data_IF_893687917723
#
_entry.id   IF_893687917723
#
_cell.length_a   1.000
_cell.length_b   1.000
_cell.length_c   1.000
_cell.angle_alpha   90.00
_cell.angle_beta   90.00
_cell.angle_gamma   90.00
#
_symmetry.space_group_name_H-M   'P 1'
#
loop_
_entity.id
_entity.type
_entity.pdbx_description
1 polymer ?
#
# COMPACT_ATOMS: atom_id res chain seq x y z
N UNK A 1 7.80 -12.86 -16.66
CA UNK A 1 7.24 -12.16 -15.64
C UNK A 1 7.18 -10.65 -15.88
N UNK A 2 6.12 -10.32 -16.19
CA UNK A 2 5.79 -8.45 -16.73
C UNK A 2 6.44 -7.82 -15.91
N UNK A 3 7.53 -7.19 -16.17
CA UNK A 3 8.54 -6.60 -15.20
C UNK A 3 8.14 -4.90 -15.72
N UNK A 4 6.98 -3.92 -14.58
CA UNK A 4 7.17 -2.57 -14.72
C UNK A 4 7.58 -1.63 -14.92
N UNK A 5 8.85 -2.09 -15.49
CA UNK A 5 10.93 -1.00 -15.24
C UNK A 5 9.95 0.07 -16.21
N UNK A 6 9.57 0.58 -16.77
CA UNK A 6 8.67 1.84 -17.40
C UNK A 6 8.22 2.98 -16.42
N UNK A 7 7.63 2.06 -14.65
CA UNK A 7 7.42 3.54 -14.14
C UNK A 7 8.29 4.10 -13.48
N UNK A 8 9.90 3.50 -13.77
CA UNK A 8 11.33 3.90 -12.97
C UNK A 8 11.30 5.79 -13.45
N UNK A 9 10.98 5.88 -15.08
CA UNK A 9 10.72 6.95 -15.27
C UNK A 9 9.55 8.13 -15.00
N UNK A 10 8.48 7.43 -14.71
CA UNK A 10 6.87 7.83 -14.44
C UNK A 10 6.92 8.93 -13.59
N UNK A 11 7.48 10.02 -13.61
CA UNK A 11 7.29 11.18 -12.66
C UNK A 11 6.11 11.94 -11.96
N UNK A 12 5.29 12.06 -12.97
CA UNK A 12 4.09 12.13 -12.86
C UNK A 12 3.17 11.44 -12.50
N UNK A 13 3.09 10.75 -12.33
CA UNK A 13 2.06 8.79 -12.13
C UNK A 13 1.62 9.17 -10.47
N UNK A 14 0.45 9.99 -10.82
CA UNK A 14 -0.34 9.97 -8.99
C UNK A 14 -0.99 8.44 -8.84
N UNK A 15 -1.68 7.70 -10.00
CA UNK A 15 -2.79 6.31 -9.74
C UNK A 15 -1.92 5.12 -10.28
N UNK A 16 -2.06 4.43 -9.66
CA UNK A 16 -1.37 2.86 -9.92
C UNK A 16 -2.95 1.76 -9.90
N UNK A 17 -3.13 1.00 -10.82
CA UNK A 17 -3.70 -0.06 -10.79
C UNK A 17 -3.01 -1.45 -11.14
N UNK A 18 -2.69 -2.24 -10.14
CA UNK A 18 -1.85 -3.36 -10.59
C UNK A 18 -2.92 -4.46 -10.14
N UNK A 19 -4.04 -5.04 -9.88
CA UNK A 19 -4.76 -5.50 -9.45
C UNK A 19 -5.07 -6.59 -10.19
N UNK A 20 -5.27 -7.76 -9.37
CA UNK A 20 -4.85 -9.25 -10.02
C UNK A 20 -4.01 -9.51 -10.29
N UNK A 21 -2.99 -9.48 -11.05
CA UNK A 21 -1.76 -9.25 -12.29
C UNK A 21 -0.87 -10.06 -10.73
N UNK A 22 0.38 -10.27 -11.66
CA UNK A 22 1.13 -11.42 -11.42
C UNK A 22 2.78 -10.44 -10.63
N UNK A 23 2.30 -9.26 -10.36
CA UNK A 23 3.16 -8.77 -9.31
C UNK A 23 3.94 -9.39 -8.55
N UNK A 24 4.92 -9.32 -8.13
CA UNK A 24 5.45 -9.68 -6.52
C UNK A 24 6.41 -8.64 -6.12
N UNK A 25 7.31 -7.54 -6.55
CA UNK A 25 7.85 -6.40 -6.44
C UNK A 25 7.80 -5.12 -6.98
N UNK A 26 7.48 -4.48 -5.91
CA UNK A 26 6.95 -3.22 -6.04
C UNK A 26 8.60 -1.97 -6.33
N UNK A 27 9.63 -2.50 -6.05
CA UNK A 27 10.53 -1.62 -6.18
C UNK A 27 10.52 -0.88 -7.48
N UNK A 28 9.85 -1.11 -8.77
CA UNK A 28 9.90 -0.51 -9.77
C UNK A 28 8.70 1.07 -9.94
N UNK A 29 8.46 1.39 -8.59
CA UNK A 29 7.76 2.59 -7.77
C UNK A 29 8.84 3.42 -7.46
N UNK A 30 9.57 2.87 -7.20
CA UNK A 30 10.88 3.85 -6.47
C UNK A 30 10.97 5.46 -6.93
N UNK A 31 10.91 5.26 -8.07
CA UNK A 31 11.30 7.16 -9.48
C UNK A 31 9.66 7.44 -9.33
N UNK A 32 8.75 6.70 -8.70
CA UNK A 32 7.10 7.85 -8.45
C UNK A 32 6.74 7.78 -7.76
N UNK A 33 7.49 7.18 -6.80
CA UNK A 33 6.82 7.17 -4.88
C UNK A 33 6.27 8.59 -4.37
N UNK A 34 6.71 9.71 -4.76
CA UNK A 34 6.87 10.58 -4.27
C UNK A 34 5.27 12.07 -4.65
N UNK A 35 4.92 11.24 -6.15
CA UNK A 35 3.86 11.81 -6.43
C UNK A 35 2.65 10.95 -6.58
N UNK A 36 2.97 9.74 -6.21
CA UNK A 36 1.52 8.35 -5.97
C UNK A 36 0.81 9.14 -5.27
N UNK A 37 -0.30 8.88 -5.21
CA UNK A 37 -1.74 9.79 -4.58
C UNK A 37 -2.74 8.15 -4.25
N UNK A 38 -2.49 7.62 -5.51
CA UNK A 38 -3.58 5.94 -5.06
C UNK A 38 -2.82 5.07 -5.67
N UNK A 39 -2.48 3.68 -4.77
CA UNK A 39 -2.28 2.32 -5.27
C UNK A 39 -3.09 1.42 -5.24
N UNK A 40 -3.12 0.63 -5.82
CA UNK A 40 -3.74 -0.24 -5.95
C UNK A 40 -3.32 -1.87 -6.49
N UNK A 41 -2.67 -3.02 -5.53
CA UNK A 41 -2.17 -4.01 -5.65
C UNK A 41 -2.84 -5.28 -5.21
N UNK A 42 -4.51 -5.04 -5.14
CA UNK A 42 -5.47 -5.87 -4.85
C UNK A 42 -5.66 -7.39 -5.21
N UNK A 43 -5.30 -8.55 -4.61
CA UNK A 43 -5.60 -9.69 -5.34
C UNK A 43 -4.07 -10.43 -5.78
N UNK A 44 -2.97 -9.44 -5.58
CA UNK A 44 -1.10 -9.04 -5.83
C UNK A 44 -0.70 -10.10 -4.75
N UNK A 45 -1.15 -11.73 -4.94
CA UNK A 45 -0.56 -12.49 -3.75
C UNK A 45 0.87 -12.85 -3.82
N UNK A 46 1.99 -12.81 -4.75
CA UNK A 46 3.02 -12.55 -4.51
C UNK A 46 3.49 -11.22 -3.71
N UNK A 47 2.60 -9.93 -3.37
CA UNK A 47 3.41 -8.78 -3.18
C UNK A 47 3.33 -9.08 -0.75
N UNK A 48 4.06 -9.06 -1.05
CA UNK A 48 4.83 -9.35 0.82
C UNK A 48 5.23 -7.94 1.62
N UNK A 49 6.41 -7.23 0.32
CA UNK A 49 7.20 -6.40 1.39
C UNK A 49 7.06 -4.90 0.02
N UNK A 50 6.24 -3.78 0.57
CA UNK A 50 5.71 -2.71 0.14
C UNK A 50 6.88 -1.15 0.79
N UNK A 51 8.31 -1.97 1.17
CA UNK A 51 8.90 -1.03 1.88
C UNK A 51 8.92 0.43 0.91
N UNK A 52 9.06 -0.07 -0.24
CA UNK A 52 9.06 1.34 -1.31
C UNK A 52 8.35 2.23 -1.04
N UNK A 53 7.34 1.94 -0.40
CA UNK A 53 6.07 3.34 0.15
C UNK A 53 6.62 4.01 1.07
N UNK A 54 7.81 4.27 1.76
CA UNK A 54 8.38 4.68 2.93
C UNK A 54 8.51 6.18 2.93
N UNK A 55 8.69 6.15 1.47
CA UNK A 55 8.42 8.07 0.83
C UNK A 55 7.00 8.68 0.61
N UNK A 56 5.93 7.66 0.30
CA UNK A 56 5.32 7.87 -0.41
C UNK A 56 4.03 9.37 0.15
N UNK A 57 4.54 10.52 0.27
CA UNK A 57 3.68 11.32 1.56
C UNK A 57 2.77 12.23 1.03
N UNK A 58 2.43 11.99 -0.25
CA UNK A 58 0.82 12.00 -1.04
C UNK A 58 0.13 10.90 -1.00
N UNK A 59 0.53 10.04 -0.31
CA UNK A 59 -0.77 8.61 -0.75
C UNK A 59 -2.29 8.65 -0.02
N UNK A 60 -3.15 8.78 -0.45
CA UNK A 60 -4.41 8.89 0.07
C UNK A 60 -5.42 7.75 -0.05
N UNK A 61 -4.56 7.19 -0.62
CA UNK A 61 -5.89 5.61 -1.58
C UNK A 61 -4.77 4.44 -1.17
N UNK A 62 -4.76 3.36 -0.43
CA UNK A 62 -3.78 2.16 -0.54
C UNK A 62 -4.77 0.74 -0.79
N UNK A 63 -5.02 0.22 -1.31
CA UNK A 63 -5.54 -1.24 -1.07
C UNK A 63 -4.67 -2.29 -1.20
N UNK A 64 -3.98 -3.03 -0.48
CA UNK A 64 -3.04 -4.05 -0.35
C UNK A 64 -3.51 -5.55 -0.23
N UNK A 65 -5.91 -5.37 -0.47
CA UNK A 65 -6.20 -6.31 -0.21
C UNK A 65 -5.54 -7.79 -0.62
N UNK A 66 -6.05 -9.49 0.06
CA UNK A 66 -5.40 -10.42 -0.95
C UNK A 66 -4.40 -10.19 -1.01
N UNK A 67 -3.05 -9.69 -0.73
CA UNK A 67 -1.82 -9.78 -0.54
C UNK A 67 -0.99 -10.50 0.58
N UNK A 68 0.03 -10.55 0.71
CA UNK A 68 0.96 -11.14 1.88
C UNK A 68 1.83 -10.24 2.68
N UNK A 69 1.50 -8.93 2.60
CA UNK A 69 1.97 -8.40 3.36
C UNK A 69 1.43 -8.25 4.98
N UNK A 70 2.94 -7.66 5.64
CA UNK A 70 2.40 -8.17 7.44
C UNK A 70 2.80 -6.97 7.76
N UNK A 71 3.86 -6.41 7.35
CA UNK A 71 4.44 -4.82 8.07
C UNK A 71 3.75 -4.05 7.21
N UNK A 72 3.34 -2.99 7.69
CA UNK A 72 2.13 -1.64 7.24
C UNK A 72 3.60 -0.45 7.10
N UNK A 73 4.17 -0.61 8.38
CA UNK A 73 5.12 0.16 8.46
C UNK A 73 5.73 1.32 7.63
N UNK A 74 5.89 0.85 6.11
CA UNK A 74 5.93 1.90 5.43
C UNK A 74 5.27 2.80 5.03
N UNK A 75 3.75 2.96 5.29
CA UNK A 75 2.44 3.29 5.44
C UNK A 75 2.77 4.99 6.35
N UNK A 76 4.05 4.95 7.18
CA UNK A 76 4.20 6.46 8.09
C UNK A 76 4.52 7.60 8.00
N UNK A 77 5.29 7.62 6.20
CA UNK A 77 5.12 8.73 5.65
C UNK A 77 3.68 8.76 4.95
N UNK A 78 2.80 8.35 5.04
CA UNK A 78 1.89 8.43 4.14
C UNK A 78 0.46 9.40 5.41
N UNK A 79 0.84 8.78 6.28
CA UNK A 79 -0.13 8.55 7.93
C UNK A 79 -0.97 9.70 7.95
N UNK A 80 -0.58 11.27 7.65
CA UNK A 80 -0.79 12.57 7.52
C UNK A 80 -1.90 12.66 6.53
N UNK A 81 -1.63 12.04 4.86
CA UNK A 81 -2.76 12.01 4.01
C UNK A 81 -3.55 11.05 3.77
N UNK A 82 -3.32 9.92 4.58
CA UNK A 82 -4.75 9.02 4.39
C UNK A 82 -5.96 8.82 4.48
N UNK A 83 -6.88 8.47 3.51
CA UNK A 83 -7.81 8.77 3.92
C UNK A 83 -8.87 7.39 3.58
N UNK A 84 -8.05 6.40 2.80
CA UNK A 84 -8.44 4.33 2.71
C UNK A 84 -7.67 3.85 2.54
N UNK A 85 -7.33 2.81 3.45
CA UNK A 85 -6.60 2.20 3.95
C UNK A 85 -7.26 0.79 3.67
N UNK A 86 -7.18 -0.27 3.12
CA UNK A 86 -7.99 -1.62 2.32
C UNK A 86 -6.87 -2.42 2.72
N UNK A 87 -7.18 -3.55 3.91
CA UNK A 87 -6.36 -4.87 4.51
C UNK A 87 -6.55 -5.85 4.15
N UNK A 88 -7.87 -6.17 3.37
CA UNK A 88 -8.55 -7.33 3.10
C UNK A 88 -8.02 -8.40 3.13
N UNK A 89 -7.68 -9.54 4.03
CA UNK A 89 -7.34 -10.77 3.82
C UNK A 89 -5.75 -10.48 4.25
N UNK A 90 -4.86 -9.96 4.31
CA UNK A 90 -3.59 -9.28 4.64
C UNK A 90 -3.51 -10.17 6.21
N UNK A 91 -3.41 -11.18 6.47
CA UNK A 91 -3.53 -11.95 8.04
C UNK A 91 -2.29 -11.86 8.23
N UNK A 92 -1.13 -11.75 7.97
CA UNK A 92 -0.20 -11.51 8.92
C UNK A 92 -0.45 -9.69 9.26
N UNK A 93 -1.10 -8.97 8.89
CA UNK A 93 -1.03 -7.88 10.02
C UNK A 93 -1.39 -7.83 10.83
N UNK A 94 -0.97 -7.56 11.99
CA UNK A 94 -1.33 -7.81 13.65
C UNK A 94 -1.15 -6.24 14.31
N UNK A 95 -0.64 -5.48 13.47
CA UNK A 95 -0.58 -4.39 14.01
C UNK A 95 -0.83 -3.24 13.30
N UNK A 96 -1.42 -2.02 13.26
CA UNK A 96 -1.74 -0.92 12.74
C UNK A 96 -1.68 0.24 13.02
N UNK A 97 -0.62 0.47 14.16
CA UNK A 97 -0.77 1.83 15.26
C UNK A 97 0.27 2.62 14.18
N UNK A 98 1.09 2.62 13.09
CA UNK A 98 1.64 3.79 12.13
C UNK A 98 0.09 4.39 11.63
N UNK A 99 -1.07 4.12 11.26
CA UNK A 99 -2.12 4.49 11.34
C UNK A 99 -2.59 5.42 12.28
N UNK A 100 -2.28 5.29 14.03
CA UNK A 100 -2.90 6.24 15.04
C UNK A 100 -2.93 7.78 14.61
N UNK A 101 -3.53 7.76 15.08
CA UNK A 101 -3.88 9.34 15.07
C UNK A 101 -3.99 9.73 13.07
N UNK A 102 -3.72 9.40 11.93
CA UNK A 102 -3.95 9.33 10.87
C UNK A 102 -5.34 10.66 10.60
N UNK A 103 -5.65 11.48 10.16
CA UNK A 103 -6.50 13.10 10.66
C UNK A 103 -7.71 12.33 10.08
N UNK A 104 -6.95 12.05 8.72
CA UNK A 104 -8.14 12.39 7.40
C UNK A 104 -8.89 10.83 7.14
N UNK A 105 -8.23 9.88 8.01
CA UNK A 105 -8.40 8.67 7.64
C UNK A 105 -10.19 8.06 8.66
N UNK A 106 -10.61 8.24 6.85
CA UNK A 106 -12.19 8.28 7.11
C UNK A 106 -12.69 6.05 6.84
N UNK A 107 -11.97 5.67 6.33
CA UNK A 107 -11.99 3.80 5.86
C UNK A 107 -10.72 3.46 5.81
N UNK A 108 -11.07 2.41 7.08
CA UNK A 108 -9.77 1.44 7.87
C UNK A 108 -11.01 -0.28 7.63
N UNK A 109 -10.37 -0.90 6.54
CA UNK A 109 -10.94 -2.35 5.86
C UNK A 109 -9.91 -3.23 6.82
N UNK A 110 -10.09 -3.36 7.71
CA UNK A 110 -9.43 -4.99 8.65
C UNK A 110 -9.90 -6.58 8.40
N UNK A 111 -11.29 -7.04 7.43
CA UNK A 111 -11.22 -8.02 7.68
C UNK A 111 -10.60 -8.28 7.29
N UNK A 112 -10.44 -10.31 8.08
CA UNK A 112 -9.61 -11.13 7.54
C UNK A 112 -7.97 -10.61 7.95
N UNK A 113 -7.36 -9.59 8.64
CA UNK A 113 -6.29 -8.87 8.83
C UNK A 113 -6.19 -10.21 10.58
N UNK A 114 -4.84 -10.14 11.33
CA UNK A 114 -4.81 -10.61 12.26
C UNK A 114 -4.86 -9.48 13.17
N UNK A 115 -5.25 -8.53 13.53
CA UNK A 115 -5.90 -7.42 14.47
C UNK A 115 -6.47 -8.13 15.29
N UNK A 116 -6.41 -8.11 16.35
CA UNK A 116 -7.54 -8.43 17.44
C UNK A 116 -8.40 -6.92 18.01
N UNK A 117 -9.45 -7.45 17.85
CA UNK A 117 -10.44 -6.09 18.51
C UNK A 117 -10.14 -6.17 20.35
N UNK A 118 -9.49 -5.19 20.89
CA UNK A 118 -9.62 -5.02 22.15
C UNK A 118 -10.74 -4.80 22.75
#
# INVERSE_FOLDING_TARGET
MRHFSVLVGARALMKLNLDGTRVQNLFPLAGTVATLERLSVSGCRGVFDISVLEGAGRLTDVNLSGTRVADITPLAGSAATLRVVRLVGCSGVHDVTVLDGAPELHTLDLQGTGVRRR
#
